data_IF_071552132581
#
_entry.id   IF_071552132581
#
_cell.length_a   1.000
_cell.length_b   1.000
_cell.length_c   1.000
_cell.angle_alpha   90.00
_cell.angle_beta   90.00
_cell.angle_gamma   90.00
#
_symmetry.space_group_name_H-M   'P 1'
#
loop_
_entity.id
_entity.type
_entity.pdbx_description
1 polymer ?
#
# COMPACT_ATOMS: atom_id res chain seq x y z
N UNK A 1 61.74 -37.07 -25.78
CA UNK A 1 61.69 -35.54 -25.68
C UNK A 1 60.18 -34.83 -26.41
N UNK A 2 59.55 -34.64 -25.43
CA UNK A 2 58.62 -33.34 -26.48
C UNK A 2 59.51 -32.31 -26.74
N UNK A 3 59.35 -31.98 -28.50
CA UNK A 3 60.00 -31.18 -28.79
C UNK A 3 59.26 -29.43 -28.12
N UNK A 4 60.42 -28.66 -27.96
CA UNK A 4 60.24 -27.69 -26.75
C UNK A 4 58.84 -26.45 -27.39
N UNK A 5 58.67 -26.14 -28.95
CA UNK A 5 57.96 -25.69 -29.03
C UNK A 5 56.69 -26.49 -28.67
N UNK A 6 55.99 -27.38 -28.49
CA UNK A 6 55.11 -27.83 -27.59
C UNK A 6 54.44 -27.28 -26.52
N UNK A 7 55.88 -27.69 -25.55
CA UNK A 7 55.89 -26.61 -24.43
C UNK A 7 55.52 -25.54 -24.25
N UNK A 8 56.13 -24.87 -25.16
CA UNK A 8 56.12 -23.19 -25.59
C UNK A 8 55.08 -22.70 -25.98
N UNK A 9 54.27 -23.46 -26.24
CA UNK A 9 53.05 -23.17 -27.33
C UNK A 9 51.66 -23.65 -26.17
N UNK A 10 51.73 -24.71 -25.37
CA UNK A 10 51.14 -24.89 -24.26
C UNK A 10 51.01 -24.12 -22.89
N UNK A 11 52.03 -23.26 -22.82
CA UNK A 11 52.57 -22.33 -21.51
C UNK A 11 51.76 -21.26 -22.38
N UNK A 12 51.95 -20.90 -23.81
CA UNK A 12 51.00 -19.50 -24.16
C UNK A 12 49.35 -19.65 -24.27
N UNK A 13 49.14 -21.14 -24.64
CA UNK A 13 47.80 -20.98 -23.71
C UNK A 13 46.90 -20.74 -22.59
N UNK A 14 47.58 -21.77 -22.46
CA UNK A 14 47.21 -21.32 -20.97
C UNK A 14 47.65 -19.60 -20.34
N UNK A 15 48.63 -19.50 -20.56
CA UNK A 15 48.25 -17.66 -20.22
C UNK A 15 47.35 -16.94 -21.23
N UNK A 16 47.04 -17.22 -22.21
CA UNK A 16 46.21 -16.65 -22.62
C UNK A 16 44.71 -17.20 -22.48
N UNK A 17 44.21 -17.90 -21.79
CA UNK A 17 43.56 -18.19 -21.08
C UNK A 17 42.64 -17.28 -19.71
N UNK A 18 44.77 -17.50 -19.03
CA UNK A 18 44.17 -16.59 -17.58
C UNK A 18 44.04 -15.16 -17.75
N UNK A 19 44.48 -14.40 -19.26
CA UNK A 19 44.35 -12.94 -19.45
C UNK A 19 42.91 -13.13 -19.73
N UNK A 20 42.77 -14.01 -20.06
CA UNK A 20 41.04 -13.60 -20.32
C UNK A 20 39.61 -13.69 -19.34
N UNK A 21 39.94 -14.98 -18.33
CA UNK A 21 39.50 -15.08 -17.49
C UNK A 21 39.67 -14.25 -16.43
N UNK A 22 41.00 -13.46 -15.98
CA UNK A 22 40.88 -11.77 -15.24
C UNK A 22 40.18 -10.82 -15.80
N UNK A 23 40.18 -10.63 -17.51
CA UNK A 23 39.54 -9.61 -17.63
C UNK A 23 38.20 -9.35 -17.86
N UNK A 24 37.78 -11.03 -17.67
CA UNK A 24 36.10 -11.51 -17.37
C UNK A 24 35.98 -10.60 -16.00
N UNK A 25 36.87 -11.51 -14.94
CA UNK A 25 36.55 -10.86 -13.81
C UNK A 25 36.49 -9.52 -13.43
N UNK A 26 37.44 -8.96 -13.94
CA UNK A 26 37.49 -7.18 -13.55
C UNK A 26 36.08 -6.70 -14.35
N UNK A 27 35.65 -6.77 -15.37
CA UNK A 27 34.42 -6.51 -16.07
C UNK A 27 33.28 -7.01 -15.35
N UNK A 28 33.09 -8.25 -14.59
CA UNK A 28 31.99 -8.78 -13.82
C UNK A 28 31.87 -7.92 -12.64
N UNK A 29 33.62 -7.66 -11.87
CA UNK A 29 33.63 -6.87 -10.60
C UNK A 29 32.97 -5.13 -11.15
N UNK A 30 33.29 -4.64 -11.98
CA UNK A 30 32.95 -3.15 -12.47
C UNK A 30 31.47 -3.29 -13.14
N UNK A 31 30.68 -4.30 -13.37
CA UNK A 31 29.20 -4.50 -13.89
C UNK A 31 28.31 -4.37 -12.19
N UNK A 32 29.17 -5.58 -11.55
CA UNK A 32 28.16 -5.21 -10.12
C UNK A 32 28.64 -4.04 -9.00
N UNK A 33 29.55 -3.62 -9.00
CA UNK A 33 30.01 -2.56 -8.41
C UNK A 33 29.17 -1.54 -9.06
N UNK A 34 29.02 -1.24 -10.63
CA UNK A 34 28.05 -0.31 -10.66
C UNK A 34 26.63 -0.53 -10.14
N UNK A 35 25.91 -1.74 -9.89
CA UNK A 35 24.88 -2.05 -9.27
C UNK A 35 24.78 -1.50 -7.38
N UNK A 36 25.91 -1.90 -7.56
CA UNK A 36 26.15 -2.15 -6.00
C UNK A 36 26.25 -0.48 -5.44
N UNK A 37 26.58 0.82 -5.73
CA UNK A 37 26.96 2.06 -5.74
C UNK A 37 25.42 2.68 -6.00
N UNK A 38 25.11 2.26 -6.99
CA UNK A 38 23.38 2.78 -6.94
C UNK A 38 22.70 2.66 -5.91
N UNK A 39 22.81 1.18 -5.31
CA UNK A 39 22.14 0.93 -4.52
C UNK A 39 22.20 1.50 -2.94
N UNK A 40 24.05 1.48 -3.07
CA UNK A 40 24.24 1.95 -1.79
C UNK A 40 24.43 3.50 -1.43
N UNK A 41 23.85 4.26 -3.07
CA UNK A 41 23.60 5.49 -3.03
C UNK A 41 22.17 5.82 -2.71
N UNK A 42 21.16 5.11 -2.96
CA UNK A 42 19.65 5.39 -2.70
C UNK A 42 19.68 4.89 -1.03
N UNK A 43 20.08 4.34 -0.22
CA UNK A 43 20.26 4.24 1.29
C UNK A 43 21.07 5.18 1.83
N UNK A 44 22.47 5.76 1.23
CA UNK A 44 22.93 7.18 1.61
C UNK A 44 22.35 8.29 1.61
N UNK A 45 21.50 8.69 0.19
CA UNK A 45 20.82 9.25 0.43
C UNK A 45 19.61 9.51 1.29
N UNK A 46 18.83 8.28 1.52
CA UNK A 46 17.64 8.16 2.59
C UNK A 46 17.95 8.51 4.06
N UNK A 47 19.20 8.38 4.29
CA UNK A 47 19.97 8.12 5.89
C UNK A 47 20.24 10.03 5.67
N UNK A 48 21.57 10.76 4.89
CA UNK A 48 21.26 11.90 4.54
C UNK A 48 20.14 12.93 4.58
N UNK A 49 18.92 12.15 3.75
CA UNK A 49 17.78 13.33 4.50
C UNK A 49 17.07 13.14 5.40
N UNK A 50 17.58 11.70 6.10
CA UNK A 50 16.58 11.97 7.48
C UNK A 50 17.41 12.66 8.32
N UNK A 51 18.52 12.64 8.59
CA UNK A 51 19.47 13.49 9.25
C UNK A 51 19.87 14.70 8.83
N UNK A 52 19.42 15.40 7.91
CA UNK A 52 19.14 17.16 7.20
C UNK A 52 17.60 17.08 7.97
N UNK A 53 16.92 16.12 8.04
CA UNK A 53 15.29 16.51 8.46
C UNK A 53 15.15 16.86 9.80
N UNK A 54 16.58 16.37 10.76
CA UNK A 54 16.47 16.72 11.80
C UNK A 54 16.79 17.74 12.18
N UNK A 55 17.24 18.90 11.02
CA UNK A 55 17.91 20.06 11.85
C UNK A 55 16.65 21.57 11.65
N UNK A 56 17.18 22.73 12.19
CA UNK A 56 16.47 24.05 12.18
C UNK A 56 16.28 24.53 10.95
N UNK A 57 15.07 25.44 10.72
CA UNK A 57 15.37 26.02 9.85
C UNK A 57 14.67 25.58 8.08
N UNK A 58 14.29 26.85 6.91
CA UNK A 58 13.45 26.30 5.88
C UNK A 58 14.30 24.64 4.69
N UNK A 59 15.23 24.12 4.73
CA UNK A 59 16.03 23.46 4.93
C UNK A 59 15.57 22.20 4.95
N UNK A 60 15.59 22.24 6.84
CA UNK A 60 15.26 21.13 7.30
C UNK A 60 13.99 20.71 7.32
N UNK A 61 13.02 21.62 7.03
CA UNK A 61 11.28 21.74 6.96
C UNK A 61 11.52 21.15 5.15
N UNK A 62 11.56 21.19 4.25
CA UNK A 62 12.13 20.79 2.96
C UNK A 62 12.18 19.37 2.79
N UNK A 63 13.23 18.89 3.45
CA UNK A 63 13.68 17.68 3.93
C UNK A 63 12.52 16.76 4.08
N UNK A 64 11.87 17.61 5.52
CA UNK A 64 10.62 16.81 6.22
C UNK A 64 9.74 16.67 5.26
N UNK A 65 9.32 17.79 4.10
CA UNK A 65 8.14 17.93 3.49
C UNK A 65 8.61 16.45 2.12
N UNK A 66 10.11 16.36 1.90
CA UNK A 66 10.23 15.24 0.91
C UNK A 66 9.68 13.74 1.87
N UNK A 67 10.46 13.78 2.88
CA UNK A 67 9.98 12.54 3.79
C UNK A 67 8.67 12.29 3.78
N UNK A 68 7.91 13.19 4.20
CA UNK A 68 6.20 13.05 4.41
C UNK A 68 5.87 12.87 3.16
N UNK A 69 5.75 13.29 1.58
CA UNK A 69 5.41 13.53 0.49
C UNK A 69 5.77 12.07 -0.18
N UNK A 70 6.76 11.28 0.23
CA UNK A 70 7.15 10.24 -0.38
C UNK A 70 6.26 8.96 0.48
N UNK A 71 5.71 9.24 1.58
CA UNK A 71 5.51 8.07 2.37
C UNK A 71 4.03 8.58 1.68
N UNK A 72 2.96 9.25 2.25
CA UNK A 72 1.92 9.68 1.67
C UNK A 72 1.33 9.15 0.55
N UNK A 73 2.50 9.34 -0.77
CA UNK A 73 2.25 8.68 -1.96
C UNK A 73 1.98 7.53 -1.95
N UNK A 74 3.42 6.81 -1.38
CA UNK A 74 3.67 5.23 -1.39
C UNK A 74 2.26 4.78 -0.52
N UNK A 75 1.77 5.04 0.55
CA UNK A 75 0.54 4.95 1.27
C UNK A 75 -0.37 4.71 -0.01
N UNK A 76 -0.77 6.11 -0.52
CA UNK A 76 -1.74 6.17 -1.51
C UNK A 76 -1.49 4.89 -2.39
N UNK A 77 -0.60 4.88 -2.84
CA UNK A 77 -0.61 3.75 -4.34
C UNK A 77 -0.84 2.34 -3.60
N UNK A 78 -0.13 1.73 -1.96
CA UNK A 78 -0.43 0.86 -1.60
C UNK A 78 -1.97 0.49 -1.45
N UNK A 79 -2.59 1.64 -1.15
CA UNK A 79 -4.16 1.23 -0.73
C UNK A 79 -4.84 1.07 -2.26
N UNK A 80 -4.22 1.46 -3.13
CA UNK A 80 -4.86 1.52 -4.64
C UNK A 80 -4.65 -0.33 -5.42
N UNK A 81 -3.36 -0.40 -4.81
CA UNK A 81 -2.58 -1.75 -5.53
C UNK A 81 -3.27 -2.72 -4.42
N UNK A 82 -3.56 -2.60 -3.13
CA UNK A 82 -4.65 -3.64 -2.42
C UNK A 82 -5.93 -3.25 -3.04
N UNK A 83 -6.46 -2.61 -3.41
CA UNK A 83 -7.85 -2.63 -3.78
C UNK A 83 -8.39 -2.95 -5.36
N UNK A 84 -7.36 -3.09 -5.93
CA UNK A 84 -6.95 -3.54 -7.30
C UNK A 84 -6.96 -5.12 -7.47
N UNK A 85 -6.10 -5.43 -6.40
CA UNK A 85 -5.63 -6.99 -5.85
C UNK A 85 -7.07 -7.68 -5.67
N UNK A 86 -7.94 -6.73 -4.19
CA UNK A 86 -9.10 -7.34 -4.18
C UNK A 86 -10.33 -6.98 -5.54
N UNK A 87 -9.90 -6.96 -6.57
CA UNK A 87 -11.24 -6.82 -7.47
C UNK A 87 -11.56 -5.89 -7.57
N UNK A 88 -11.70 -4.68 -6.91
CA UNK A 88 -12.28 -3.68 -7.04
C UNK A 88 -12.45 -2.80 -8.11
N UNK A 89 -13.46 -2.23 -8.87
CA UNK A 89 -13.78 -1.30 -10.13
C UNK A 89 -13.30 -0.15 -10.12
N UNK A 90 -11.75 -0.05 -9.99
CA UNK A 90 -11.15 1.99 -10.15
C UNK A 90 -11.27 2.56 -10.67
N UNK A 91 -11.81 2.51 -12.07
CA UNK A 91 -11.88 2.90 -13.12
C UNK A 91 -10.41 3.45 -13.05
N UNK A 92 -10.26 5.27 -13.86
CA UNK A 92 -8.95 5.52 -13.89
C UNK A 92 -7.94 6.19 -12.91
N UNK A 93 -8.10 5.36 -11.40
CA UNK A 93 -7.67 6.13 -10.42
C UNK A 93 -6.49 5.67 -10.16
N UNK A 94 -6.07 4.02 -10.86
CA UNK A 94 -4.76 3.56 -10.86
C UNK A 94 -3.38 4.77 -12.05
N UNK A 95 -4.45 5.32 -13.07
CA UNK A 95 -3.83 5.93 -13.88
C UNK A 95 -3.59 7.58 -13.13
N UNK A 96 -4.79 8.17 -12.64
CA UNK A 96 -4.42 9.53 -11.78
C UNK A 96 -3.24 8.66 -10.69
N UNK A 97 -3.29 8.35 -9.78
CA UNK A 97 -2.35 7.66 -8.66
C UNK A 97 -1.23 7.57 -9.91
N UNK A 98 -0.81 7.12 -10.84
CA UNK A 98 0.44 7.29 -11.82
C UNK A 98 1.04 8.82 -11.92
N UNK A 99 0.18 9.76 -12.41
CA UNK A 99 0.79 11.24 -12.32
C UNK A 99 0.77 11.71 -11.50
N UNK A 100 0.12 11.40 -9.96
CA UNK A 100 0.53 12.04 -8.75
C UNK A 100 1.74 11.54 -8.44
N UNK A 101 2.06 10.06 -9.06
CA UNK A 101 3.43 9.78 -8.62
C UNK A 101 4.67 10.62 -9.20
N UNK A 102 4.21 10.82 -10.58
CA UNK A 102 5.49 11.28 -11.11
C UNK A 102 5.55 13.13 -11.02
N UNK A 103 4.19 13.20 -10.74
CA UNK A 103 3.90 14.90 -10.20
C UNK A 103 5.03 14.99 -8.68
N UNK A 104 4.84 14.32 -7.55
CA UNK A 104 5.34 13.97 -6.34
C UNK A 104 6.68 14.15 -6.63
N UNK A 105 7.58 13.24 -8.07
CA UNK A 105 8.79 12.93 -7.84
C UNK A 105 9.25 14.05 -8.57
N UNK A 106 8.64 14.90 -9.24
CA UNK A 106 8.88 16.24 -9.82
C UNK A 106 9.33 17.15 -8.47
N UNK A 107 8.50 17.02 -7.56
CA UNK A 107 8.39 18.18 -6.59
C UNK A 107 9.10 17.62 -5.62
N UNK A 108 9.74 16.44 -5.17
CA UNK A 108 10.55 16.30 -4.26
C UNK A 108 12.15 16.25 -4.98
N UNK A 109 12.12 16.15 -6.26
CA UNK A 109 13.40 17.42 -6.92
C UNK A 109 13.73 18.09 -6.38
N UNK A 110 12.66 19.01 -7.01
CA UNK A 110 12.22 20.93 -6.77
C UNK A 110 12.66 21.15 -5.00
N UNK A 111 12.01 20.18 -4.44
CA UNK A 111 12.30 19.94 -2.37
C UNK A 111 13.98 20.00 -2.18
N UNK A 112 14.36 18.65 -2.90
CA UNK A 112 15.44 18.61 -2.61
C UNK A 112 16.94 19.89 -2.94
N UNK A 113 16.44 20.14 -4.48
CA UNK A 113 17.50 21.39 -5.11
C UNK A 113 17.25 22.63 -4.17
N UNK A 114 15.62 22.81 -3.80
CA UNK A 114 15.72 24.36 -2.32
C UNK A 114 16.35 24.07 -1.48
N UNK A 115 16.54 22.56 -0.88
CA UNK A 115 17.51 22.43 0.57
C UNK A 115 18.36 22.48 0.40
N UNK A 116 19.27 22.27 -0.61
CA UNK A 116 20.41 22.33 -0.90
C UNK A 116 21.31 23.88 -1.36
N UNK A 117 20.02 24.83 -1.81
CA UNK A 117 20.27 25.93 -1.72
C UNK A 117 20.27 26.99 -0.74
N UNK A 118 19.29 26.20 -0.11
CA UNK A 118 19.11 27.26 1.36
C UNK A 118 20.21 27.23 2.36
N UNK A 119 20.94 25.90 2.68
CA UNK A 119 21.92 25.75 3.13
C UNK A 119 22.84 26.92 2.42
N UNK A 120 23.25 27.68 1.87
CA UNK A 120 24.18 28.57 1.42
C UNK A 120 23.38 29.99 1.74
N UNK A 121 24.60 30.78 2.91
CA UNK A 121 23.74 32.06 3.48
C UNK A 121 23.34 33.29 2.43
N UNK A 122 23.26 33.38 0.88
CA UNK A 122 22.74 34.19 0.09
C UNK A 122 21.44 34.04 -1.06
N UNK A 123 20.64 32.84 -0.96
CA UNK A 123 20.04 32.04 -1.99
C UNK A 123 18.69 31.63 -1.84
N UNK A 124 18.08 31.84 -0.54
CA UNK A 124 16.91 31.28 0.11
C UNK A 124 16.18 32.31 -0.37
N UNK A 125 15.22 32.34 -1.42
CA UNK A 125 13.80 32.88 -1.78
C UNK A 125 12.69 32.15 -1.05
N UNK A 126 12.70 32.87 -0.01
CA UNK A 126 11.33 32.38 0.68
C UNK A 126 9.77 32.07 -0.31
N UNK A 127 9.55 33.01 -1.23
CA UNK A 127 8.24 32.96 -2.19
C UNK A 127 8.07 31.33 -3.03
N UNK A 128 9.43 31.76 -3.46
CA UNK A 128 9.94 30.14 -3.60
C UNK A 128 8.86 29.25 -3.09
N UNK A 129 9.62 28.99 -1.88
CA UNK A 129 9.41 27.96 -0.83
C UNK A 129 7.71 28.30 -0.66
N UNK A 130 7.35 29.18 -0.25
CA UNK A 130 5.74 29.25 -0.34
C UNK A 130 5.09 28.47 -0.89
N UNK A 131 5.30 28.58 -2.49
CA UNK A 131 4.60 27.81 -3.29
C UNK A 131 4.70 26.14 -3.60
N UNK A 132 6.10 25.88 -3.03
CA UNK A 132 6.89 24.44 -2.77
C UNK A 132 5.75 23.52 -1.61
N UNK A 133 5.69 24.65 -0.38
CA UNK A 133 5.01 24.07 0.46
C UNK A 133 3.52 24.24 0.11
N UNK A 134 2.97 24.70 -0.53
CA UNK A 134 1.11 24.86 -1.61
C UNK A 134 1.08 24.12 -2.32
N UNK A 135 1.97 23.43 -2.93
CA UNK A 135 2.30 22.49 -4.05
C UNK A 135 2.45 20.78 -3.47
N UNK A 136 3.24 20.97 -2.40
CA UNK A 136 3.22 19.64 -1.31
C UNK A 136 1.98 19.85 -0.44
N UNK A 137 1.19 20.52 0.11
CA UNK A 137 -0.34 20.54 0.53
C UNK A 137 -1.07 19.67 -0.65
N UNK A 138 -1.07 20.34 -1.65
CA UNK A 138 -2.11 19.68 -2.32
C UNK A 138 -1.65 18.45 -3.03
N UNK A 139 -0.75 17.95 -3.15
CA UNK A 139 -0.59 16.35 -3.33
C UNK A 139 -0.71 15.54 -2.35
N UNK A 140 -0.47 16.10 -0.91
CA UNK A 140 -0.65 15.33 -0.15
C UNK A 140 -2.25 14.83 0.55
N UNK A 141 -3.08 15.98 0.03
CA UNK A 141 -3.96 16.44 0.23
C UNK A 141 -5.30 15.24 -0.72
N UNK A 142 -4.51 15.50 -1.62
CA UNK A 142 -5.12 14.45 -2.93
C UNK A 142 -4.35 12.88 -2.57
N UNK A 143 -3.57 12.41 -1.99
CA UNK A 143 -3.19 11.40 -1.79
C UNK A 143 -4.04 10.95 -0.77
N UNK A 144 -4.54 11.74 0.67
CA UNK A 144 -5.21 11.57 1.86
C UNK A 144 -6.89 11.09 1.75
N UNK A 145 -7.73 12.21 0.42
CA UNK A 145 -8.48 11.88 -0.28
C UNK A 145 -8.76 10.54 -1.10
N UNK A 146 -7.66 10.15 -1.74
CA UNK A 146 -7.91 8.83 -2.58
C UNK A 146 -7.93 7.83 -1.46
N UNK A 147 -7.39 7.88 -0.72
CA UNK A 147 -7.17 6.79 0.59
C UNK A 147 -8.41 6.88 1.56
N UNK A 148 -9.06 8.06 1.82
CA UNK A 148 -10.21 8.06 2.43
C UNK A 148 -11.49 7.54 1.59
N UNK A 149 -11.58 7.76 0.73
CA UNK A 149 -12.49 7.05 -0.37
C UNK A 149 -12.37 5.85 -0.32
N UNK A 150 -10.87 5.18 -0.53
CA UNK A 150 -10.91 3.33 -0.30
C UNK A 150 -11.52 3.15 0.32
N UNK A 151 -10.94 3.52 1.54
CA UNK A 151 -11.36 2.94 3.16
C UNK A 151 -12.81 3.06 3.22
N UNK A 152 -14.02 4.23 2.86
CA UNK A 152 -15.00 4.20 3.10
C UNK A 152 -15.72 3.04 1.27
N UNK A 153 -15.23 2.84 0.42
CA UNK A 153 -15.62 1.89 -0.24
C UNK A 153 -15.70 0.80 0.18
N UNK A 154 -14.13 0.40 1.36
CA UNK A 154 -14.51 -0.87 1.58
C UNK A 154 -15.10 -0.94 2.82
N UNK A 155 -15.57 0.01 3.58
CA UNK A 155 -16.51 -0.39 4.62
C UNK A 155 -18.00 -0.62 4.20
N UNK A 156 -18.13 0.44 3.27
CA UNK A 156 -19.35 0.38 2.33
C UNK A 156 -19.57 -1.58 1.99
N UNK A 157 -18.26 -1.66 0.91
CA UNK A 157 -18.60 -3.39 0.61
C UNK A 157 -18.97 -4.46 2.09
N UNK A 158 -18.01 -4.05 3.09
CA UNK A 158 -17.95 -4.50 4.09
C UNK A 158 -19.49 -4.88 4.55
N UNK A 159 -20.03 -3.54 5.38
CA UNK A 159 -21.48 -3.34 5.05
C UNK A 159 -22.57 -4.48 5.01
N UNK A 160 -22.33 -4.48 3.52
CA UNK A 160 -23.61 -5.19 2.59
C UNK A 160 -22.99 -6.77 2.68
N UNK A 161 -22.06 -7.15 2.54
CA UNK A 161 -21.92 -8.30 2.87
C UNK A 161 -22.40 -8.98 4.27
N UNK A 162 -22.34 -8.04 5.08
CA UNK A 162 -22.60 -8.40 6.82
C UNK A 162 -23.87 -8.73 6.77
N UNK A 163 -24.74 -7.22 5.99
CA UNK A 163 -26.30 -7.43 5.77
C UNK A 163 -26.91 -8.67 5.21
N UNK A 164 -26.27 -9.20 4.44
CA UNK A 164 -26.67 -10.10 3.68
C UNK A 164 -26.44 -11.69 4.28
N UNK A 165 -25.36 -11.77 5.36
CA UNK A 165 -25.22 -13.03 6.24
C UNK A 165 -26.04 -12.93 7.43
N UNK A 166 -25.98 -11.85 7.97
CA UNK A 166 -27.33 -11.78 8.99
C UNK A 166 -28.64 -12.12 7.96
N UNK A 167 -29.28 -11.64 6.96
CA UNK A 167 -30.22 -12.26 6.56
C UNK A 167 -30.44 -13.63 6.33
N UNK A 168 -29.47 -13.96 5.46
CA UNK A 168 -29.31 -15.62 5.69
C UNK A 168 -29.31 -16.50 7.30
N UNK A 169 -28.68 -15.46 8.07
CA UNK A 169 -28.94 -16.16 9.46
C UNK A 169 -29.91 -16.13 9.62
N UNK A 170 -30.90 -15.05 9.68
CA UNK A 170 -31.64 -14.53 10.40
C UNK A 170 -32.62 -16.03 9.58
N UNK A 171 -32.66 -16.61 8.21
CA UNK A 171 -33.97 -16.89 8.04
C UNK A 171 -33.63 -18.37 8.01
N UNK A 172 -32.14 -18.95 8.26
CA UNK A 172 -31.83 -20.00 8.88
C UNK A 172 -32.28 -20.46 10.69
N UNK A 173 -32.54 -18.96 11.20
CA UNK A 173 -32.65 -18.92 12.26
C UNK A 173 -34.16 -19.10 12.58
N UNK A 174 -35.13 -18.97 11.24
CA UNK A 174 -37.12 -18.75 11.12
C UNK A 174 -36.96 -20.33 10.47
N UNK A 175 -36.47 -20.84 9.76
CA UNK A 175 -36.14 -22.01 9.40
C UNK A 175 -36.11 -22.74 10.22
N UNK A 176 -35.16 -22.97 11.44
CA UNK A 176 -34.74 -23.33 12.60
C UNK A 176 -35.72 -23.53 14.13
N UNK A 177 -36.74 -22.50 13.77
CA UNK A 177 -38.19 -22.38 14.41
C UNK A 177 -39.31 -23.47 14.07
N UNK A 178 -38.99 -24.38 15.35
CA UNK A 178 -40.16 -25.26 15.11
C UNK A 178 -41.22 -24.54 15.17
N UNK A 179 -42.32 -25.08 14.56
CA UNK A 179 -43.84 -24.59 14.40
C UNK A 179 -44.29 -25.34 15.22
N UNK A 180 -45.09 -23.92 16.04
CA UNK A 180 -46.19 -25.21 16.92
C UNK A 180 -46.37 -26.29 17.08
N UNK A 181 -46.58 -27.36 17.63
CA UNK A 181 -46.73 -28.42 17.62
C UNK A 181 -48.51 -28.62 17.52
N UNK A 182 -48.73 -28.74 15.96
CA UNK A 182 -50.26 -29.07 15.63
C UNK A 182 -51.06 -29.58 17.11
N UNK A 183 -50.76 -30.54 17.46
CA UNK A 183 -51.64 -31.50 18.47
C UNK A 183 -51.61 -30.13 19.66
N UNK A 184 -50.74 -29.22 20.55
CA UNK A 184 -50.80 -28.75 21.22
C UNK A 184 -51.62 -27.60 21.14
N UNK A 185 -51.78 -27.29 20.06
CA UNK A 185 -52.83 -25.92 19.57
C UNK A 185 -54.52 -26.79 19.50
N UNK A 186 -54.76 -28.09 19.13
CA UNK A 186 -55.81 -28.82 19.44
C UNK A 186 -55.46 -28.92 20.51
N UNK A 187 -55.00 -29.51 21.73
CA UNK A 187 -55.39 -29.35 23.06
C UNK A 187 -55.77 -28.11 23.82
N UNK A 188 -55.03 -27.32 23.48
CA UNK A 188 -55.46 -25.50 23.99
C UNK A 188 -57.19 -25.34 23.48
N UNK A 189 -57.30 -25.74 22.62
CA UNK A 189 -58.83 -25.17 22.03
C UNK A 189 -59.38 -26.04 22.57
N UNK A 190 -59.33 -27.66 22.37
CA UNK A 190 -60.20 -28.35 23.16
C UNK A 190 -60.72 -28.28 24.79
N UNK A 191 -59.23 -27.84 25.55
CA UNK A 191 -58.90 -27.21 27.14
C UNK A 191 -60.05 -26.25 27.24
N UNK A 192 -59.59 -25.17 26.47
CA UNK A 192 -60.64 -23.87 25.94
C UNK A 192 -61.95 -24.18 25.80
N UNK A 193 -62.71 -24.98 25.11
CA UNK A 193 -64.24 -25.28 25.13
C UNK A 193 -64.80 -25.87 26.15
N UNK A 194 -63.84 -26.74 27.13
CA UNK A 194 -64.26 -27.67 27.81
C UNK A 194 -64.35 -26.54 29.18
N UNK A 195 -63.23 -25.81 29.16
CA UNK A 195 -63.54 -24.60 30.32
C UNK A 195 -64.83 -23.72 30.48
N UNK A 196 -65.10 -23.39 28.90
CA UNK A 196 -66.62 -22.62 28.34
C UNK A 196 -67.43 -23.31 28.46
N UNK A 197 -67.81 -24.75 28.53
CA UNK A 197 -69.20 -24.86 29.11
C UNK A 197 -69.78 -24.51 30.32
N UNK A 198 -70.87 -24.15 30.02
CA UNK A 198 -71.78 -23.75 31.51
C UNK A 198 -72.05 -25.05 31.47
N UNK A 199 -72.02 -25.21 33.18
CA UNK A 199 -72.17 -26.35 34.20
C UNK A 199 -73.85 -25.80 34.29
N UNK A 200 -74.61 -26.87 33.16
CA UNK A 200 -75.94 -27.23 33.15
C UNK A 200 -76.96 -26.97 34.18
N UNK A 201 -77.11 -26.20 35.14
CA UNK A 201 -77.65 -25.84 36.55
C UNK A 201 -78.59 -27.45 36.27
N UNK A 202 -78.58 -28.37 36.83
CA UNK A 202 -79.67 -29.40 36.74
C UNK A 202 -81.36 -28.51 38.03
N UNK A 203 -82.16 -28.50 36.89
CA UNK A 203 -83.33 -27.92 38.26
C UNK A 203 -83.68 -28.91 39.18
N UNK A 204 -84.19 -28.61 40.20
CA UNK A 204 -84.69 -29.02 41.53
C UNK A 204 -85.26 -27.86 42.14
#
# INVERSE_FOLDING_TARGET
MAPIGTFITIALVILLFVLLASAAGIYLLVKVGKKATKEARKVGDRVATHVASMGTGEAAEAERMRIDLRREVSLARQAVEQALRDGWGLGDLPHLMAEIAVQADQLDAQLGLYARHARMPSNSDRHSFGLLRDHHAKLTDSCSRIRADLLNDQMTHSAGVIADLQSRTDLEIEARRRAPDPLDQIDELYRRTMLSRPQREEPR
#
